data_IF_548750192341
#
_entry.id   IF_548750192341
#
_cell.length_a   1.000
_cell.length_b   1.000
_cell.length_c   1.000
_cell.angle_alpha   90.00
_cell.angle_beta   90.00
_cell.angle_gamma   90.00
#
_symmetry.space_group_name_H-M   'P 1'
#
loop_
_entity.id
_entity.type
_entity.pdbx_description
1 polymer ?
#
# COMPACT_ATOMS: atom_id res chain seq x y z
N UNK A 1 -3.94 -30.49 -8.22
CA UNK A 1 -3.28 -30.00 -7.66
C UNK A 1 -4.48 -29.16 -7.15
N UNK A 2 -4.94 -29.10 -6.03
CA UNK A 2 -5.83 -27.97 -5.29
C UNK A 2 -5.34 -26.83 -5.44
N UNK A 3 -5.95 -25.63 -6.18
CA UNK A 3 -6.11 -24.69 -6.57
C UNK A 3 -6.47 -23.76 -4.66
N UNK A 4 -5.26 -23.35 -4.08
CA UNK A 4 -5.75 -22.49 -2.73
C UNK A 4 -6.06 -21.31 -3.37
N UNK A 5 -7.55 -21.97 -3.19
CA UNK A 5 -8.67 -20.99 -2.59
C UNK A 5 -8.59 -19.43 -2.23
N UNK A 6 -8.14 -18.29 -2.40
CA UNK A 6 -7.60 -17.56 -1.21
C UNK A 6 -6.05 -17.59 -0.85
N UNK A 7 -4.86 -17.17 -1.08
CA UNK A 7 -3.86 -17.34 -0.10
C UNK A 7 -3.22 -16.05 0.51
N UNK A 8 -4.81 -15.67 0.86
CA UNK A 8 -4.64 -14.20 1.94
C UNK A 8 -5.49 -14.79 3.29
N UNK A 9 -6.13 -16.05 3.04
CA UNK A 9 -7.04 -16.43 4.08
C UNK A 9 -6.03 -16.16 5.83
N UNK A 10 -4.86 -17.23 5.53
CA UNK A 10 -3.79 -17.26 6.86
C UNK A 10 -2.78 -15.90 7.05
N UNK A 11 -2.91 -14.58 6.19
CA UNK A 11 -2.00 -13.71 6.66
C UNK A 11 -2.55 -12.71 7.43
N UNK A 12 -2.03 -12.03 8.54
CA UNK A 12 -2.19 -11.31 9.25
C UNK A 12 -2.48 -9.69 8.34
N UNK A 13 -3.56 -8.85 8.70
CA UNK A 13 -4.06 -7.64 7.96
C UNK A 13 -2.88 -7.28 7.26
N UNK A 14 -1.93 -6.80 8.15
CA UNK A 14 -0.58 -6.23 7.72
C UNK A 14 0.32 -6.44 6.92
N UNK A 15 0.30 -7.86 6.98
CA UNK A 15 0.49 -8.97 5.50
C UNK A 15 0.01 -8.66 4.23
N UNK A 16 -1.38 -9.10 4.51
CA UNK A 16 -2.64 -8.60 3.51
C UNK A 16 -2.10 -7.00 2.76
N UNK A 17 -1.90 -5.95 3.63
CA UNK A 17 -1.56 -4.72 3.25
C UNK A 17 -0.24 -4.34 2.21
N UNK A 18 0.68 -5.45 3.12
CA UNK A 18 2.16 -5.14 2.19
C UNK A 18 2.44 -6.27 0.71
N UNK A 19 1.46 -6.95 0.92
CA UNK A 19 0.98 -7.59 -0.18
C UNK A 19 0.60 -6.68 -1.63
N UNK A 20 -0.43 -6.58 -1.40
CA UNK A 20 -1.44 -5.63 -1.88
C UNK A 20 -0.23 -3.96 -2.12
N UNK A 21 0.35 -3.62 -1.01
CA UNK A 21 1.39 -1.95 -1.53
C UNK A 21 2.33 -3.01 -2.75
N UNK A 22 2.67 -4.23 -2.65
CA UNK A 22 4.07 -4.72 -3.64
C UNK A 22 3.62 -4.85 -4.79
N UNK A 23 1.95 -5.90 -4.86
CA UNK A 23 1.29 -5.39 -6.38
C UNK A 23 0.74 -4.15 -6.59
N UNK A 24 1.07 -3.33 -6.11
CA UNK A 24 -0.09 -1.87 -6.80
C UNK A 24 1.54 -1.04 -7.19
N UNK A 25 2.96 -1.50 -6.47
CA UNK A 25 3.77 -0.87 -7.05
C UNK A 25 4.07 0.57 -6.27
N UNK A 26 2.95 1.20 -6.76
CA UNK A 26 2.85 3.23 -6.78
C UNK A 26 1.58 2.89 -5.99
N UNK A 27 1.54 3.57 -5.24
CA UNK A 27 -0.38 3.73 -4.58
C UNK A 27 -0.47 5.07 -3.89
N UNK A 28 -1.65 5.77 -3.58
CA UNK A 28 -2.16 6.89 -2.97
C UNK A 28 -2.68 6.64 -1.67
N UNK A 29 -2.61 7.99 -1.08
CA UNK A 29 -3.32 7.54 0.67
C UNK A 29 -4.71 7.47 0.18
N UNK A 30 -5.77 7.83 -0.61
CA UNK A 30 -6.98 7.52 -0.96
C UNK A 30 -7.03 6.21 -1.07
N UNK A 31 -6.01 5.13 -1.96
CA UNK A 31 -6.45 3.87 -2.24
C UNK A 31 -6.18 3.57 -0.94
N UNK A 32 -5.21 3.39 0.35
CA UNK A 32 -4.86 2.39 1.28
C UNK A 32 -5.82 2.81 1.82
N UNK A 33 -6.85 4.20 2.06
CA UNK A 33 -8.07 4.27 3.08
C UNK A 33 -9.46 3.29 2.16
N UNK A 34 -9.26 3.35 0.76
CA UNK A 34 -10.32 2.52 0.47
C UNK A 34 -9.88 0.82 0.30
N UNK A 35 -8.90 0.54 0.56
CA UNK A 35 -8.57 -0.85 0.86
C UNK A 35 -8.85 -1.09 2.07
N UNK A 36 -8.53 -0.36 3.20
CA UNK A 36 -8.94 -0.48 4.49
C UNK A 36 -10.38 -0.19 4.82
N UNK A 37 -11.11 0.12 4.49
CA UNK A 37 -12.59 0.09 4.30
C UNK A 37 -12.88 -1.14 3.66
N UNK A 38 -12.56 -1.70 2.56
CA UNK A 38 -12.75 -2.96 2.13
C UNK A 38 -12.34 -4.12 2.97
N UNK A 39 -11.06 -3.98 3.50
CA UNK A 39 -10.79 -4.88 4.22
C UNK A 39 -11.15 -5.32 6.04
N UNK A 40 -11.87 -3.99 6.40
CA UNK A 40 -12.02 -3.93 7.72
C UNK A 40 -10.96 -3.66 8.55
N UNK A 41 -9.98 -3.18 7.68
CA UNK A 41 -8.65 -2.40 8.58
C UNK A 41 -8.55 -1.06 8.91
N UNK A 42 -9.01 -1.05 9.60
CA UNK A 42 -9.09 0.57 9.76
C UNK A 42 -7.56 1.26 10.21
N UNK A 43 -6.64 0.67 10.66
CA UNK A 43 -5.51 0.77 10.74
C UNK A 43 -4.40 0.83 10.04
N UNK A 44 -5.34 0.70 8.42
CA UNK A 44 -4.56 0.42 7.32
C UNK A 44 -3.54 1.92 7.19
N UNK A 45 -4.11 3.09 7.19
CA UNK A 45 -3.19 4.30 7.30
C UNK A 45 -2.00 4.66 8.19
N UNK A 46 -2.20 3.58 9.32
CA UNK A 46 -0.90 3.65 10.36
C UNK A 46 -0.33 2.81 10.13
N UNK A 47 -0.57 1.73 9.24
CA UNK A 47 0.46 0.31 8.67
C UNK A 47 1.35 1.12 7.90
N UNK A 48 0.25 2.22 7.06
CA UNK A 48 1.30 2.63 5.85
C UNK A 48 2.81 3.75 6.39
N UNK A 49 2.40 4.35 7.77
CA UNK A 49 3.39 5.07 7.78
C UNK A 49 4.79 4.29 9.02
N UNK A 50 4.12 3.55 9.44
CA UNK A 50 5.04 2.13 10.25
C UNK A 50 5.58 1.42 8.85
N UNK A 51 5.28 1.30 7.69
CA UNK A 51 6.39 0.97 6.64
C UNK A 51 6.67 2.03 6.04
N UNK A 52 6.50 2.86 6.27
CA UNK A 52 7.46 4.33 5.76
C UNK A 52 8.68 4.28 7.02
N UNK A 53 8.35 4.26 7.94
CA UNK A 53 9.47 4.49 8.97
C UNK A 53 10.82 3.15 9.40
N UNK A 54 10.14 2.02 8.73
CA UNK A 54 10.80 0.70 8.48
C UNK A 54 11.16 0.39 6.86
N UNK A 55 11.22 2.05 6.35
CA UNK A 55 12.21 2.06 4.68
C UNK A 55 11.33 0.63 4.00
N UNK A 56 10.09 0.26 4.08
CA UNK A 56 9.44 -0.86 3.33
C UNK A 56 8.71 0.14 1.94
N UNK A 57 8.56 1.23 2.54
CA UNK A 57 7.72 1.82 1.38
C UNK A 57 8.29 3.51 1.62
N UNK A 58 8.38 4.11 0.34
CA UNK A 58 8.76 5.52 0.60
C UNK A 58 7.90 6.49 0.32
N UNK A 59 7.25 7.77 0.53
CA UNK A 59 6.89 9.05 -0.06
C UNK A 59 7.56 9.57 -1.25
N UNK A 60 6.70 9.59 -2.07
CA UNK A 60 7.17 9.84 -3.59
C UNK A 60 6.83 11.65 -3.51
N UNK A 61 7.90 12.46 -3.79
CA UNK A 61 7.88 13.58 -3.70
C UNK A 61 7.11 14.31 -4.66
N UNK A 62 6.23 15.59 -4.41
CA UNK A 62 5.66 16.73 -5.60
C UNK A 62 6.15 16.75 -6.87
N UNK A 63 7.30 16.82 -7.15
CA UNK A 63 8.12 16.77 -8.37
C UNK A 63 7.97 15.39 -9.29
N UNK A 64 8.42 14.66 -8.38
CA UNK A 64 8.42 13.19 -8.92
C UNK A 64 7.03 12.88 -9.18
N UNK A 65 5.52 13.14 -8.40
CA UNK A 65 4.29 13.00 -8.30
C UNK A 65 3.91 13.60 -9.74
N UNK A 66 4.43 14.62 -10.26
CA UNK A 66 4.59 16.08 -10.99
C UNK A 66 4.57 14.85 -12.39
N UNK A 67 6.16 14.50 -12.32
CA UNK A 67 6.91 13.53 -13.77
C UNK A 67 6.45 12.23 -13.73
N UNK A 68 6.00 11.81 -13.07
CA UNK A 68 4.96 10.36 -13.28
C UNK A 68 3.36 10.82 -13.49
N UNK A 69 2.88 11.93 -13.62
CA UNK A 69 1.29 12.08 -14.06
C UNK A 69 0.57 11.66 -12.92
N UNK A 70 0.75 11.51 -11.48
CA UNK A 70 -0.02 11.00 -10.48
C UNK A 70 -0.71 12.16 -10.00
N UNK A 71 -1.81 12.40 -9.89
CA UNK A 71 -3.03 12.81 -9.89
C UNK A 71 -3.09 13.22 -8.62
N UNK A 72 -3.85 14.59 -7.87
CA UNK A 72 -4.91 14.45 -7.10
C UNK A 72 -3.63 15.37 -6.09
N UNK A 73 -4.06 16.10 -4.77
CA UNK A 73 -3.12 16.89 -4.01
C UNK A 73 -2.96 15.76 -2.48
N UNK A 74 -3.09 14.37 -2.78
CA UNK A 74 -2.93 13.88 -2.30
C UNK A 74 -1.15 12.87 -1.80
N UNK A 75 -1.24 12.38 -0.52
CA UNK A 75 0.25 11.77 -0.30
C UNK A 75 0.47 10.42 -1.21
N UNK A 76 1.17 10.46 -1.88
CA UNK A 76 1.48 9.23 -2.98
C UNK A 76 2.81 8.34 -2.07
N UNK A 77 2.99 7.19 -2.19
CA UNK A 77 3.88 6.08 -1.69
C UNK A 77 4.11 5.37 -2.94
N UNK A 78 5.28 5.07 -2.64
CA UNK A 78 6.07 3.46 -3.81
C UNK A 78 6.80 2.39 -2.31
N UNK A 79 6.42 1.31 -3.35
CA UNK A 79 7.93 -0.01 -2.72
C UNK A 79 8.96 0.58 -2.63
N UNK A 80 9.64 0.70 -1.66
CA UNK A 80 11.26 0.59 -1.96
C UNK A 80 11.40 -1.28 -2.58
N UNK A 81 12.05 -1.14 -3.60
CA UNK A 81 12.21 -2.33 -4.20
C UNK A 81 13.85 -2.99 -3.24
N UNK A 82 13.63 -4.17 -2.73
CA UNK A 82 14.97 -5.01 -2.42
C UNK A 82 15.24 -6.06 -3.64
#
# INVERSE_FOLDING_TARGET
>A
METIDNPDKFLSKEEQLLRWCRQRGIFSKAEVIAYGTKKYYLRAERTIRDFVLQGIVRKVGKDECIRRNLKGNMAWYEVVSS
#
